data_IF_977877683928
#
_entry.id   IF_977877683928
#
_cell.length_a   1.000
_cell.length_b   1.000
_cell.length_c   1.000
_cell.angle_alpha   90.00
_cell.angle_beta   90.00
_cell.angle_gamma   90.00
#
_symmetry.space_group_name_H-M   'P 1'
#
loop_
_entity.id
_entity.type
_entity.pdbx_description
1 polymer ?
#
# COMPACT_ATOMS: atom_id res chain seq x y z
N UNK A 1 -10.80 0.91 -22.42
CA UNK A 1 -11.10 1.54 -21.43
C UNK A 1 -12.13 1.63 -20.86
N UNK A 2 -12.71 0.72 -20.17
CA UNK A 2 -13.83 0.82 -18.79
C UNK A 2 -13.79 1.19 -17.83
N UNK A 3 -14.11 2.42 -17.86
CA UNK A 3 -13.88 3.03 -16.10
C UNK A 3 -15.17 2.71 -15.53
N UNK A 4 -15.05 1.83 -14.68
CA UNK A 4 -16.00 1.30 -13.57
C UNK A 4 -15.93 2.22 -12.29
N UNK A 5 -16.34 3.10 -12.07
CA UNK A 5 -16.69 4.19 -10.79
C UNK A 5 -17.84 3.32 -9.66
N UNK A 6 -17.39 2.07 -8.94
CA UNK A 6 -18.33 1.79 -7.78
C UNK A 6 -18.27 2.32 -6.71
N UNK A 7 -19.06 2.86 -5.96
CA UNK A 7 -18.83 3.17 -4.70
C UNK A 7 -19.35 2.38 -3.51
N UNK A 8 -18.46 2.20 -3.25
CA UNK A 8 -18.53 1.02 -1.95
C UNK A 8 -18.58 1.35 -0.47
N UNK A 9 -19.77 1.30 0.11
CA UNK A 9 -20.56 1.54 1.30
C UNK A 9 -19.55 0.91 2.21
N UNK A 10 -18.80 1.58 2.75
CA UNK A 10 -18.17 0.62 4.29
C UNK A 10 -17.99 2.30 4.93
N UNK A 11 -19.11 2.89 5.16
CA UNK A 11 -18.75 4.53 6.13
C UNK A 11 -17.94 5.46 5.67
N UNK A 12 -16.79 5.04 4.82
CA UNK A 12 -16.71 6.49 3.69
C UNK A 12 -17.09 5.77 2.10
N UNK A 13 -16.52 7.26 1.60
CA UNK A 13 -16.73 6.66 -0.24
C UNK A 13 -15.35 6.36 -0.97
N UNK A 14 -15.34 5.14 -1.46
CA UNK A 14 -14.42 4.36 -1.99
C UNK A 14 -14.56 4.61 -3.49
N UNK A 15 -13.51 5.61 -3.60
CA UNK A 15 -13.65 5.33 -5.00
C UNK A 15 -12.56 4.39 -6.32
N UNK A 16 -13.13 3.46 -6.82
CA UNK A 16 -12.44 2.60 -7.65
C UNK A 16 -12.59 3.01 -8.97
N UNK A 17 -10.92 2.56 -9.13
CA UNK A 17 -11.16 2.94 -10.98
C UNK A 17 -10.17 1.24 -11.11
N UNK A 18 -11.09 0.62 -12.26
CA UNK A 18 -11.05 -0.95 -12.87
C UNK A 18 -10.72 -0.30 -14.13
N UNK A 19 -8.80 -0.76 -14.55
CA UNK A 19 -8.88 -1.07 -15.79
C UNK A 19 -9.09 -2.49 -16.67
N UNK A 20 -9.93 -2.23 -17.59
CA UNK A 20 -10.04 -3.44 -17.92
C UNK A 20 -9.43 -3.88 -19.18
N UNK A 21 -8.67 -4.18 -20.04
CA UNK A 21 -8.12 -4.10 -21.02
C UNK A 21 -8.34 -5.83 -21.79
N UNK A 22 -9.77 -6.20 -21.51
CA UNK A 22 -10.06 -7.60 -21.74
C UNK A 22 -11.13 -7.67 -23.08
N UNK A 23 -10.79 -6.93 -24.00
CA UNK A 23 -11.12 -6.92 -25.34
C UNK A 23 -11.09 -8.30 -25.57
N UNK A 24 -12.04 -9.34 -25.90
CA UNK A 24 -11.89 -10.34 -26.51
C UNK A 24 -11.42 -11.90 -26.15
N UNK A 25 -11.35 -11.78 -24.44
CA UNK A 25 -11.05 -13.32 -24.08
C UNK A 25 -12.05 -13.35 -23.02
N UNK A 26 -12.76 -14.72 -23.87
CA UNK A 26 -13.43 -15.65 -22.46
C UNK A 26 -12.55 -16.28 -21.66
N UNK A 27 -12.81 -16.06 -20.30
CA UNK A 27 -11.71 -16.37 -19.28
C UNK A 27 -11.77 -16.09 -17.95
N UNK A 28 -10.97 -16.86 -16.94
CA UNK A 28 -10.32 -16.08 -15.95
C UNK A 28 -9.09 -15.37 -15.72
N UNK A 29 -8.83 -14.06 -15.56
CA UNK A 29 -7.76 -13.48 -15.01
C UNK A 29 -7.40 -13.34 -13.62
N UNK A 30 -6.13 -13.36 -13.86
CA UNK A 30 -5.19 -13.26 -12.85
C UNK A 30 -5.55 -11.45 -11.94
N UNK A 31 -5.95 -11.14 -10.91
CA UNK A 31 -6.12 -9.80 -10.42
C UNK A 31 -4.65 -9.21 -9.67
N UNK A 32 -4.86 -7.98 -9.58
CA UNK A 32 -4.32 -7.12 -9.00
C UNK A 32 -4.61 -5.84 -8.04
N UNK A 33 -4.57 -6.09 -7.18
CA UNK A 33 -4.42 -4.55 -6.24
C UNK A 33 -3.45 -3.42 -6.70
N UNK A 34 -3.69 -2.27 -6.58
CA UNK A 34 -2.51 -1.17 -6.69
C UNK A 34 -3.21 -0.30 -5.68
N UNK A 35 -2.37 0.08 -4.00
CA UNK A 35 -2.88 0.79 -3.61
C UNK A 35 -1.74 2.03 -3.29
N UNK A 36 -2.20 3.02 -3.19
CA UNK A 36 -2.34 4.09 -3.88
C UNK A 36 -0.91 4.50 -2.69
N UNK A 37 -0.14 5.67 -3.17
CA UNK A 37 1.77 6.07 -2.18
C UNK A 37 0.57 7.02 -1.39
N UNK A 38 1.62 7.68 -0.55
CA UNK A 38 0.66 8.63 0.14
C UNK A 38 0.44 9.97 -0.28
N UNK A 39 -0.32 11.07 0.40
CA UNK A 39 -0.86 12.09 0.17
C UNK A 39 -2.22 11.79 -0.29
N UNK A 40 -3.01 13.12 -0.52
CA UNK A 40 -4.57 13.03 -1.32
C UNK A 40 -4.19 13.56 -2.81
N UNK A 41 -4.10 13.11 -3.07
CA UNK A 41 -4.25 13.44 -4.89
C UNK A 41 -4.64 12.70 -5.32
N UNK A 42 -5.23 12.45 -7.37
CA UNK A 42 -5.68 11.95 -8.46
C UNK A 42 -4.92 10.56 -8.04
N UNK A 43 -5.60 9.57 -8.13
CA UNK A 43 -5.09 8.12 -8.83
C UNK A 43 -4.36 8.04 -10.06
N UNK A 44 -2.85 8.08 -9.96
CA UNK A 44 -2.18 7.84 -11.20
C UNK A 44 -1.80 6.39 -11.54
N UNK A 45 -2.63 5.89 -12.47
CA UNK A 45 -3.15 4.94 -12.82
C UNK A 45 -1.88 4.06 -14.10
N UNK A 46 -1.93 2.89 -14.35
CA UNK A 46 -1.12 2.89 -15.27
C UNK A 46 -1.77 0.88 -15.64
N UNK A 47 -1.80 1.28 -17.24
CA UNK A 47 -2.11 0.12 -17.87
C UNK A 47 -1.02 -1.15 -17.86
N UNK A 48 -0.06 -1.10 -17.36
CA UNK A 48 1.06 -2.23 -17.60
C UNK A 48 0.86 -3.84 -16.96
N UNK A 49 -0.22 -3.56 -15.87
CA UNK A 49 -1.04 -4.96 -15.86
C UNK A 49 -1.83 -5.26 -16.30
N UNK A 50 -2.68 -4.29 -16.72
CA UNK A 50 -3.64 -5.17 -17.86
C UNK A 50 -2.85 -5.58 -19.22
N UNK A 51 -2.31 -4.75 -19.52
CA UNK A 51 -1.63 -5.20 -20.67
C UNK A 51 -0.78 -6.51 -20.67
N UNK A 52 -0.34 -6.80 -19.27
CA UNK A 52 -0.21 -8.40 -19.10
C UNK A 52 -1.20 -9.46 -18.61
N UNK A 53 -2.61 -8.75 -18.64
CA UNK A 53 -3.64 -9.39 -18.79
C UNK A 53 -4.22 -9.97 -17.43
N UNK A 54 -4.03 -9.18 -16.91
CA UNK A 54 -4.66 -8.66 -15.27
C UNK A 54 -5.96 -7.86 -15.17
N UNK A 55 -6.79 -8.11 -14.34
CA UNK A 55 -7.32 -7.18 -13.78
C UNK A 55 -6.99 -6.44 -12.79
N UNK A 56 -6.80 -5.26 -13.56
CA UNK A 56 -5.74 -4.24 -12.37
C UNK A 56 -6.83 -3.18 -11.80
N UNK A 57 -6.92 -3.12 -10.50
CA UNK A 57 -7.11 -2.11 -9.37
C UNK A 57 -6.77 -0.96 -8.71
N UNK A 58 -6.69 -0.10 -9.07
CA UNK A 58 -6.41 1.22 -8.20
C UNK A 58 -7.48 1.86 -7.52
N UNK A 59 -7.22 1.88 -6.06
CA UNK A 59 -8.31 2.69 -5.51
C UNK A 59 -7.65 4.04 -4.97
N UNK A 60 -8.61 4.21 -4.55
CA UNK A 60 -8.13 6.48 -3.47
C UNK A 60 -8.58 5.67 -2.35
N UNK A 61 -7.70 6.05 -1.30
CA UNK A 61 -8.13 5.54 0.44
C UNK A 61 -8.48 6.76 1.04
N UNK A 62 -8.70 7.91 0.38
CA UNK A 62 -9.01 9.30 1.09
C UNK A 62 -10.67 9.66 0.71
N UNK A 63 -11.09 9.10 0.20
CA UNK A 63 -12.46 9.50 -0.06
C UNK A 63 -12.34 10.47 -1.70
N UNK A 64 -11.25 10.60 -2.19
CA UNK A 64 -11.26 11.59 -3.70
C UNK A 64 -11.92 10.90 -4.80
N UNK A 65 -12.81 11.73 -5.13
CA UNK A 65 -13.35 10.99 -6.71
C UNK A 65 -12.23 10.88 -7.91
N UNK A 66 -12.07 9.76 -8.53
CA UNK A 66 -11.16 10.22 -9.76
C UNK A 66 -11.60 11.11 -10.90
N UNK A 67 -12.70 11.77 -11.13
CA UNK A 67 -13.45 12.80 -11.56
C UNK A 67 -12.84 14.38 -10.85
N UNK A 68 -12.52 14.08 -9.78
CA UNK A 68 -12.37 15.44 -9.19
C UNK A 68 -11.80 16.12 -9.66
N UNK A 69 -11.85 17.24 -9.91
CA UNK A 69 -11.14 18.65 -9.74
C UNK A 69 -10.08 19.30 -9.62
N UNK A 70 -9.73 20.59 -9.45
CA UNK A 70 -8.23 20.43 -8.66
C UNK A 70 -8.52 21.55 -7.49
N UNK A 71 -10.21 21.69 -8.07
CA UNK A 71 -10.31 22.74 -6.51
C UNK A 71 -11.07 22.10 -5.32
N UNK A 72 -11.91 20.57 -5.60
CA UNK A 72 -11.93 19.46 -5.18
C UNK A 72 -10.92 18.80 -4.19
N UNK A 73 -9.47 18.72 -4.96
CA UNK A 73 -7.91 17.76 -4.57
C UNK A 73 -7.90 19.13 -3.47
N UNK A 74 -7.64 20.26 -3.40
CA UNK A 74 -7.19 21.13 -2.48
C UNK A 74 -8.56 21.29 -1.42
N UNK A 75 -9.94 21.13 -1.32
CA UNK A 75 -10.42 21.01 -0.24
C UNK A 75 -10.16 20.13 0.49
N UNK A 76 -9.73 19.08 -0.12
CA UNK A 76 -9.70 17.76 0.64
C UNK A 76 -8.66 17.39 1.15
N UNK A 77 -7.54 18.02 0.63
CA UNK A 77 -6.34 18.35 1.13
C UNK A 77 -6.25 19.19 2.02
N UNK A 78 -7.16 20.43 2.23
CA UNK A 78 -6.87 21.39 2.93
C UNK A 78 -7.86 20.55 4.58
N UNK A 79 -8.47 20.23 4.52
CA UNK A 79 -9.86 19.07 5.22
C UNK A 79 -8.77 18.47 5.90
N UNK A 80 -8.27 17.78 5.46
CA UNK A 80 -7.29 16.08 5.85
C UNK A 80 -5.97 16.50 6.09
N UNK A 81 -5.63 17.88 5.96
CA UNK A 81 -3.65 18.15 6.22
C UNK A 81 -3.09 17.51 6.74
N UNK A 82 -3.78 17.50 8.38
CA UNK A 82 -3.25 16.22 9.33
C UNK A 82 -3.54 14.91 9.64
N UNK A 83 -3.95 14.14 8.38
CA UNK A 83 -4.88 13.01 8.71
C UNK A 83 -3.64 11.41 9.02
N UNK A 84 -2.30 11.79 9.14
CA UNK A 84 -1.41 11.14 9.82
C UNK A 84 -1.60 11.34 11.08
N UNK A 85 -2.30 11.82 11.83
CA UNK A 85 -2.08 12.01 13.50
C UNK A 85 -3.66 11.80 13.49
N UNK A 86 -4.99 11.80 13.13
CA UNK A 86 -6.00 11.81 13.02
C UNK A 86 -6.54 10.48 13.75
N UNK A 87 -7.00 10.64 15.20
CA UNK A 87 -7.28 9.34 15.50
C UNK A 87 -6.06 8.96 16.58
N UNK A 88 -4.59 9.40 16.97
CA UNK A 88 -3.48 8.72 17.04
C UNK A 88 -4.09 7.82 18.72
N UNK A 89 -5.05 9.16 19.52
CA UNK A 89 -5.04 8.73 20.44
C UNK A 89 -5.35 7.62 20.69
N UNK A 90 -6.31 6.82 19.93
CA UNK A 90 -6.93 5.43 20.07
C UNK A 90 -6.50 4.22 18.70
N UNK A 91 -6.13 3.26 18.90
CA UNK A 91 -6.30 2.08 17.66
C UNK A 91 -7.48 2.18 17.15
N UNK A 92 -8.50 1.89 17.40
CA UNK A 92 -10.20 1.98 16.87
C UNK A 92 -10.28 3.21 15.80
N UNK A 93 -9.79 4.39 16.42
CA UNK A 93 -10.12 5.77 15.38
C UNK A 93 -8.83 5.83 14.96
N UNK A 94 -7.88 5.62 14.76
CA UNK A 94 -6.63 5.84 14.10
C UNK A 94 -7.01 5.91 12.25
N UNK A 95 -6.59 6.77 11.97
CA UNK A 95 -7.08 7.25 10.39
C UNK A 95 -6.72 6.30 9.55
N UNK A 96 -5.57 5.30 10.08
CA UNK A 96 -5.19 4.54 9.16
C UNK A 96 -5.61 2.81 9.08
N UNK A 97 -6.77 2.86 9.55
CA UNK A 97 -7.45 1.83 10.19
C UNK A 97 -8.51 1.67 8.71
N UNK A 98 -9.20 3.25 8.72
CA UNK A 98 -9.60 3.03 7.18
C UNK A 98 -9.48 2.62 5.89
N UNK A 99 -7.88 3.29 6.21
CA UNK A 99 -7.09 2.91 4.94
C UNK A 99 -6.64 1.59 4.71
N UNK A 100 -5.96 0.81 5.60
CA UNK A 100 -6.44 -0.88 5.73
C UNK A 100 -7.66 -1.42 5.09
N UNK A 101 -8.36 -0.72 5.73
CA UNK A 101 -9.93 -1.82 5.69
C UNK A 101 -10.16 -1.50 3.95
N UNK A 102 -10.01 0.12 3.44
CA UNK A 102 -10.39 -0.20 2.33
C UNK A 102 -9.64 -0.85 1.28
N UNK A 103 -8.44 -1.52 1.50
CA UNK A 103 -7.47 -2.37 0.36
C UNK A 103 -7.90 -3.40 0.95
N UNK A 104 -8.78 -4.22 1.84
CA UNK A 104 -9.55 -5.12 1.89
C UNK A 104 -10.21 -5.79 1.40
N UNK A 105 -11.48 -4.53 1.22
CA UNK A 105 -12.67 -3.84 0.55
C UNK A 105 -12.57 -4.07 -1.10
N UNK A 106 -11.66 -3.48 -1.36
CA UNK A 106 -11.00 -3.39 -2.64
C UNK A 106 -10.64 -5.07 -3.40
N UNK A 107 -10.48 -5.94 -2.29
CA UNK A 107 -10.37 -7.43 -2.67
C UNK A 107 -11.26 -8.16 -2.50
N UNK A 108 -12.37 -7.89 -1.78
CA UNK A 108 -13.70 -7.88 -1.48
C UNK A 108 -14.45 -8.12 -3.08
N UNK A 109 -14.23 -6.52 -3.55
CA UNK A 109 -14.75 -6.14 -5.54
C UNK A 109 -14.63 -6.72 -6.35
N UNK A 110 -12.86 -7.40 -5.90
CA UNK A 110 -11.85 -7.82 -7.06
C UNK A 110 -12.50 -9.58 -6.68
N UNK A 111 -12.77 -10.19 -6.07
CA UNK A 111 -13.12 -11.40 -5.68
C UNK A 111 -14.32 -12.12 -6.06
N UNK A 112 -15.66 -11.13 -6.24
CA UNK A 112 -16.62 -10.93 -6.45
C UNK A 112 -16.79 -10.95 -8.28
N UNK A 113 -15.70 -10.26 -8.83
CA UNK A 113 -15.64 -10.56 -10.49
C UNK A 113 -16.01 -11.49 -10.83
N UNK A 114 -16.48 -12.45 -11.77
CA UNK A 114 -16.99 -13.36 -12.75
C UNK A 114 -15.62 -13.79 -13.05
N UNK A 115 -14.85 -12.42 -13.90
CA UNK A 115 -13.83 -13.00 -14.80
C UNK A 115 -12.50 -13.04 -14.28
N UNK A 116 -12.67 -13.29 -12.67
CA UNK A 116 -11.76 -13.21 -11.49
C UNK A 116 -11.00 -14.38 -11.29
N UNK A 117 -9.71 -15.03 -11.46
CA UNK A 117 -9.24 -16.13 -11.08
C UNK A 117 -8.36 -16.36 -10.20
N UNK A 118 -9.36 -16.84 -9.10
CA UNK A 118 -9.19 -16.98 -7.62
C UNK A 118 -7.71 -17.26 -7.39
N UNK A 119 -7.24 -17.98 -8.09
CA UNK A 119 -5.90 -18.45 -8.11
C UNK A 119 -4.65 -17.76 -7.59
N UNK A 120 -4.81 -16.29 -8.92
CA UNK A 120 -3.78 -15.43 -9.43
C UNK A 120 -4.01 -14.45 -8.46
N UNK A 121 -3.88 -13.47 -7.52
CA UNK A 121 -4.58 -13.10 -6.72
C UNK A 121 -3.33 -12.47 -5.90
N UNK A 122 -3.04 -10.79 -6.56
CA UNK A 122 -2.03 -10.26 -6.50
C UNK A 122 -2.13 -8.72 -6.02
N UNK A 123 -1.50 -8.17 -5.26
CA UNK A 123 -1.10 -6.94 -4.07
C UNK A 123 0.10 -5.88 -4.81
N UNK A 124 -0.12 -5.11 -5.60
CA UNK A 124 1.70 -4.20 -5.41
C UNK A 124 1.48 -3.02 -5.70
N UNK A 125 2.58 -2.52 -4.80
CA UNK A 125 2.59 -0.81 -4.49
C UNK A 125 3.97 -0.58 -4.06
N UNK A 126 4.18 0.71 -4.23
CA UNK A 126 5.27 1.83 -3.82
C UNK A 126 5.26 2.26 -2.31
N UNK A 127 6.09 3.15 -1.02
CA UNK A 127 6.22 3.75 -0.83
C UNK A 127 4.35 3.06 0.96
N UNK A 128 3.93 4.22 0.60
CA UNK A 128 2.67 3.82 1.45
C UNK A 128 1.77 2.78 0.63
N UNK A 129 1.63 2.10 -0.64
CA UNK A 129 1.32 1.43 -1.16
C UNK A 129 2.01 0.00 -1.27
N UNK A 130 3.54 0.48 -1.21
CA UNK A 130 4.15 -0.92 -0.59
C UNK A 130 4.06 -1.50 0.60
N UNK A 131 3.65 -0.48 1.50
CA UNK A 131 3.06 -0.73 3.24
C UNK A 131 1.66 -1.29 3.17
N UNK A 132 0.80 -1.05 2.48
CA UNK A 132 -0.78 -1.18 1.91
C UNK A 132 -0.44 -2.75 1.46
N UNK A 133 0.78 -2.74 0.20
CA UNK A 133 0.56 -4.74 0.16
C UNK A 133 0.95 -5.33 0.71
N UNK A 134 2.09 -5.00 1.77
CA UNK A 134 2.01 -6.23 3.18
C UNK A 134 0.95 -6.32 4.14
N UNK A 135 0.73 -5.06 4.36
CA UNK A 135 -0.44 -5.08 5.07
C UNK A 135 -2.06 -5.97 4.78
N UNK A 136 -2.27 -5.42 3.36
CA UNK A 136 -3.21 -6.37 3.06
C UNK A 136 -2.90 -8.21 2.63
N UNK A 137 -1.65 -8.28 2.17
CA UNK A 137 -1.23 -9.61 2.23
C UNK A 137 -1.60 -10.81 3.63
N UNK A 138 -1.31 -9.39 4.97
CA UNK A 138 -1.12 -10.33 6.39
C UNK A 138 -2.80 -10.34 6.46
N UNK A 139 -3.36 -9.70 6.26
CA UNK A 139 -4.96 -9.40 6.44
C UNK A 139 -5.84 -10.24 5.83
N UNK A 140 -5.67 -10.69 4.77
CA UNK A 140 -6.27 -11.16 3.63
C UNK A 140 -5.79 -12.64 2.99
N UNK A 141 -6.20 -13.54 3.35
CA UNK A 141 -5.48 -14.96 2.79
C UNK A 141 -5.76 -16.03 1.24
N UNK A 142 -7.11 -14.49 0.69
CA UNK A 142 -7.01 -14.73 -0.28
C UNK A 142 -5.67 -14.40 -1.13
N UNK A 143 -5.07 -13.12 -1.10
CA UNK A 143 -3.67 -12.84 -1.47
C UNK A 143 -3.26 -14.05 -2.08
N UNK A 144 -2.12 -14.19 -2.94
CA UNK A 144 -1.19 -15.20 -3.61
C UNK A 144 0.35 -14.83 -3.69
N UNK A 145 0.17 -13.96 -3.83
CA UNK A 145 1.49 -13.13 -4.05
C UNK A 145 1.53 -11.82 -3.80
N UNK A 146 2.76 -11.04 -3.29
CA UNK A 146 3.00 -9.54 -3.32
C UNK A 146 3.94 -9.11 -3.80
N UNK A 147 3.88 -7.56 -4.17
CA UNK A 147 4.97 -6.74 -4.73
C UNK A 147 5.29 -5.64 -4.39
N UNK A 148 6.35 -5.26 -3.04
CA UNK A 148 6.27 -3.85 -2.33
C UNK A 148 7.37 -3.01 -2.10
N UNK A 149 7.59 -2.03 -2.91
CA UNK A 149 8.85 -1.04 -3.20
C UNK A 149 8.93 0.10 -2.20
N UNK A 150 10.05 -0.03 -1.32
CA UNK A 150 10.38 1.19 -0.25
C UNK A 150 9.03 1.22 0.35
N UNK A 151 8.50 0.13 1.43
CA UNK A 151 7.46 0.09 1.80
C UNK A 151 7.58 1.08 3.16
N UNK A 152 6.65 2.02 3.45
CA UNK A 152 6.48 2.89 4.64
C UNK A 152 6.10 2.34 5.19
N UNK A 153 5.50 3.33 6.54
CA UNK A 153 5.16 2.28 8.00
C UNK A 153 5.72 1.34 8.80
N UNK A 154 6.72 1.47 8.41
CA UNK A 154 8.10 0.44 8.96
C UNK A 154 9.27 0.79 10.22
N UNK A 155 8.83 0.22 11.19
CA UNK A 155 9.84 0.35 12.44
C UNK A 155 9.24 2.36 12.71
N UNK A 156 8.03 2.39 13.39
CA UNK A 156 7.43 4.00 13.36
C UNK A 156 8.17 4.44 14.06
N UNK A 157 8.70 3.29 15.52
CA UNK A 157 9.00 4.01 16.74
C UNK A 157 10.49 3.95 16.66
N UNK A 158 11.14 3.63 15.96
CA UNK A 158 12.38 3.67 15.60
C UNK A 158 13.43 4.70 16.57
N UNK A 159 12.99 6.26 16.12
CA UNK A 159 13.52 7.46 16.69
C UNK A 159 13.79 7.13 18.25
N UNK A 160 12.72 6.61 18.53
CA UNK A 160 12.60 6.60 20.59
C UNK A 160 13.92 5.60 21.30
N UNK A 161 14.36 4.58 19.91
CA UNK A 161 15.44 3.61 20.34
C UNK A 161 16.86 3.78 19.69
N UNK A 162 17.07 5.38 19.08
CA UNK A 162 18.02 5.84 18.39
C UNK A 162 18.52 5.31 17.07
N UNK A 163 16.94 4.66 16.10
CA UNK A 163 16.70 4.39 14.95
C UNK A 163 16.56 5.30 14.25
N UNK A 164 16.58 5.53 12.96
CA UNK A 164 15.50 5.91 11.61
C UNK A 164 13.87 5.69 11.86
N UNK A 165 13.15 6.16 11.87
CA UNK A 165 11.70 5.79 11.99
C UNK A 165 11.20 5.86 10.65
N UNK A 166 10.24 4.88 9.91
CA UNK A 166 9.75 5.21 8.50
C UNK A 166 8.66 6.26 8.38
N UNK A 167 8.31 6.61 7.43
CA UNK A 167 7.48 7.44 6.93
C UNK A 167 5.98 6.93 7.88
N UNK A 168 5.29 7.90 8.42
CA UNK A 168 5.20 9.12 8.49
C UNK A 168 6.18 9.82 9.70
N UNK A 169 7.15 9.16 10.54
CA UNK A 169 8.36 9.68 10.82
C UNK A 169 7.74 10.71 11.98
N UNK A 170 6.22 10.23 12.63
CA UNK A 170 5.57 11.03 13.80
C UNK A 170 6.47 11.19 15.08
N UNK A 171 7.18 10.26 15.12
CA UNK A 171 8.47 10.36 16.34
C UNK A 171 9.63 10.91 15.66
N UNK A 172 9.44 11.74 14.92
CA UNK A 172 10.84 12.12 14.41
C UNK A 172 10.96 13.71 15.34
N UNK A 173 12.18 14.44 15.85
CA UNK A 173 12.47 15.49 16.08
C UNK A 173 11.67 16.65 15.86
N UNK A 174 11.25 16.90 14.89
CA UNK A 174 10.13 17.31 14.27
C UNK A 174 8.59 17.19 14.48
N UNK A 175 8.78 16.40 14.12
CA UNK A 175 6.88 16.05 14.24
C UNK A 175 6.29 15.56 15.44
N UNK A 176 7.57 14.92 16.90
CA UNK A 176 6.93 14.54 18.22
C UNK A 176 6.35 15.80 18.52
N UNK A 177 6.44 16.95 18.32
CA UNK A 177 5.73 18.40 18.68
C UNK A 177 4.28 18.22 18.07
N UNK A 178 4.03 17.92 17.20
CA UNK A 178 2.56 17.80 16.90
C UNK A 178 1.94 16.93 17.45
N UNK A 179 1.86 15.83 18.99
CA UNK A 179 1.92 14.93 18.62
C UNK A 179 0.55 15.22 20.32
N UNK A 180 -0.56 15.55 20.27
CA UNK A 180 -2.21 16.23 20.97
C UNK A 180 -1.97 15.33 22.18
N UNK A 181 -1.24 13.92 21.97
CA UNK A 181 -1.48 12.90 23.04
C UNK A 181 0.13 12.50 23.73
N UNK A 182 0.38 11.70 24.75
CA UNK A 182 1.37 11.56 25.83
C UNK A 182 2.39 10.29 24.57
N UNK A 183 3.15 10.42 24.17
CA UNK A 183 3.98 9.95 23.33
C UNK A 183 3.69 8.24 23.50
N UNK A 184 3.98 8.11 24.90
CA UNK A 184 3.15 6.48 25.23
C UNK A 184 2.02 5.59 24.44
N UNK A 185 0.99 6.93 24.67
CA UNK A 185 -0.07 6.48 24.06
C UNK A 185 -0.28 6.54 22.84
N UNK A 186 0.56 7.65 22.06
CA UNK A 186 1.14 7.33 20.70
C UNK A 186 1.58 5.72 19.66
N UNK A 187 2.91 5.52 20.78
CA UNK A 187 3.58 4.20 20.42
C UNK A 187 2.31 3.01 20.36
N UNK A 188 1.25 3.02 21.50
CA UNK A 188 0.53 2.07 21.57
C UNK A 188 -0.65 1.76 20.30
N UNK A 189 -1.16 2.98 19.65
CA UNK A 189 -1.63 3.04 18.67
C UNK A 189 -0.99 2.78 17.36
N UNK A 190 0.50 3.30 17.42
CA UNK A 190 1.13 2.77 15.91
C UNK A 190 1.86 1.33 15.71
N UNK A 191 2.23 0.59 17.33
CA UNK A 191 1.77 -0.56 17.18
C UNK A 191 0.87 -1.36 16.09
N UNK A 192 -0.31 -1.14 15.99
CA UNK A 192 -1.04 -1.50 15.64
C UNK A 192 -1.43 -1.41 14.22
N UNK A 193 -0.56 -0.51 13.57
CA UNK A 193 -0.44 -0.05 12.17
C UNK A 193 1.04 0.12 11.69
N UNK A 194 1.89 -0.56 12.71
CA UNK A 194 3.65 -0.48 11.99
C UNK A 194 3.33 -2.20 11.49
N UNK A 195 4.13 -1.92 10.30
CA UNK A 195 4.13 -2.81 8.61
C UNK A 195 5.08 -3.62 9.80
N UNK A 196 6.25 -4.15 10.82
CA UNK A 196 6.55 -4.91 11.19
C UNK A 196 6.09 -5.78 12.22
N UNK A 197 4.75 -5.75 12.41
CA UNK A 197 3.87 -6.17 13.38
C UNK A 197 3.07 -7.33 11.84
N UNK A 198 2.42 -6.59 10.44
CA UNK A 198 1.99 -7.47 9.46
C UNK A 198 3.08 -7.91 9.00
N UNK A 199 3.89 -7.80 8.91
CA UNK A 199 4.86 -8.83 8.14
C UNK A 199 5.73 -10.27 8.55
N UNK A 200 5.22 -10.53 9.92
CA UNK A 200 5.50 -11.68 10.44
C UNK A 200 4.20 -12.77 10.03
N UNK A 201 3.18 -12.11 9.98
CA UNK A 201 1.74 -12.65 9.25
C UNK A 201 2.16 -13.00 8.07
N UNK A 202 2.46 -13.04 6.58
CA UNK A 202 2.76 -13.39 5.70
C UNK A 202 3.54 -13.92 5.16
N UNK A 203 2.51 -15.11 4.57
CA UNK A 203 2.36 -16.73 4.09
C UNK A 203 2.78 -16.65 2.79
N UNK A 204 2.84 -15.85 2.18
CA UNK A 204 2.33 -16.17 0.67
C UNK A 204 3.75 -15.16 0.10
N UNK A 205 4.79 -16.08 -0.83
CA UNK A 205 5.84 -15.24 -2.13
C UNK A 205 5.65 -13.90 -2.11
N UNK A 206 6.94 -12.91 -1.87
CA UNK A 206 6.90 -11.53 -2.21
C UNK A 206 8.41 -11.49 -3.30
N UNK A 207 7.63 -10.48 -3.47
CA UNK A 207 9.16 -9.32 -4.39
C UNK A 207 9.24 -8.00 -3.82
N UNK A 208 10.14 -8.02 -2.96
CA UNK A 208 10.57 -6.60 -2.28
C UNK A 208 11.53 -5.90 -3.21
N UNK A 209 11.66 -4.55 -2.78
CA UNK A 209 12.92 -3.48 -3.25
C UNK A 209 12.89 -2.18 -2.45
N UNK A 210 13.95 -1.80 -2.06
CA UNK A 210 14.81 -0.69 -1.49
C UNK A 210 16.19 0.20 -2.26
N UNK A 211 16.17 1.10 -1.86
CA UNK A 211 17.61 1.52 -1.89
C UNK A 211 18.13 2.15 -0.73
N UNK A 212 19.35 2.60 -0.58
CA UNK A 212 20.21 3.03 0.54
C UNK A 212 20.13 4.44 1.08
N UNK A 213 19.72 5.01 -0.46
CA UNK A 213 19.77 6.64 -0.20
C UNK A 213 18.54 7.54 0.15
N UNK A 214 17.54 6.38 0.65
CA UNK A 214 15.88 6.31 0.69
C UNK A 214 16.02 6.98 2.16
N UNK A 215 15.39 8.53 2.29
CA UNK A 215 15.72 9.17 3.20
C UNK A 215 13.89 9.49 3.71
N UNK A 216 12.94 9.22 3.40
CA UNK A 216 11.66 9.15 3.14
C UNK A 216 11.41 7.33 4.14
N UNK A 217 11.80 6.44 3.17
CA UNK A 217 11.44 5.33 3.95
C UNK A 217 12.89 4.18 4.56
N UNK A 218 13.84 4.44 4.95
CA UNK A 218 15.06 4.50 5.01
C UNK A 218 15.47 2.97 5.27
N UNK A 219 16.51 2.48 4.79
CA UNK A 219 16.27 0.97 4.20
C UNK A 219 16.28 0.40 5.84
N UNK A 220 16.92 0.92 6.91
CA UNK A 220 16.62 0.16 8.27
C UNK A 220 15.69 -0.28 8.54
N UNK A 221 14.64 0.78 8.53
CA UNK A 221 13.14 0.73 8.75
C UNK A 221 12.63 -0.52 7.77
N UNK A 222 12.96 -0.53 6.71
CA UNK A 222 12.16 -1.45 5.46
C UNK A 222 13.12 -2.31 6.12
N UNK A 223 14.22 -2.80 6.57
CA UNK A 223 15.19 -4.45 6.86
C UNK A 223 14.10 -4.61 8.45
N UNK A 224 14.24 -4.08 9.05
CA UNK A 224 13.32 -4.74 10.35
C UNK A 224 12.20 -4.89 9.89
N UNK A 225 11.30 -4.76 8.66
CA UNK A 225 9.91 -5.35 8.43
C UNK A 225 10.30 -6.55 8.10
N UNK A 226 11.06 -6.61 6.65
CA UNK A 226 11.57 -7.67 5.47
C UNK A 226 12.34 -8.55 6.68
N UNK A 227 12.97 -8.57 7.74
CA UNK A 227 13.48 -9.29 8.48
C UNK A 227 12.15 -10.34 9.42
N UNK A 228 11.38 -9.80 8.95
CA UNK A 228 10.16 -10.55 9.89
C UNK A 228 9.43 -11.69 8.96
N UNK A 229 9.50 -11.50 7.72
CA UNK A 229 8.89 -12.25 6.96
C UNK A 229 9.14 -13.68 7.20
N UNK A 230 9.23 -14.58 7.27
CA UNK A 230 9.50 -15.83 7.04
C UNK A 230 8.80 -16.73 5.67
N UNK A 231 7.95 -15.89 4.91
CA UNK A 231 7.77 -17.00 3.53
C UNK A 231 8.84 -16.39 2.23
N UNK A 232 8.81 -17.37 1.21
CA UNK A 232 9.52 -17.24 0.66
C UNK A 232 9.87 -15.82 -0.21
N UNK A 233 10.93 -14.87 -0.47
CA UNK A 233 10.95 -13.60 -0.73
C UNK A 233 12.14 -13.42 -1.40
N UNK A 234 11.72 -12.83 -2.71
CA UNK A 234 12.99 -12.25 -3.55
C UNK A 234 13.48 -10.50 -3.11
N UNK A 235 14.44 -9.91 -2.67
CA UNK A 235 14.65 -8.95 -2.41
C UNK A 235 15.65 -8.38 -3.31
N UNK A 236 15.60 -7.23 -3.67
CA UNK A 236 15.99 -6.42 -5.18
C UNK A 236 16.08 -4.69 -4.22
N UNK A 237 18.03 -4.71 -3.99
CA UNK A 237 18.38 -3.36 -3.49
C UNK A 237 19.05 -2.86 -4.46
N UNK A 238 18.68 -1.59 -4.59
CA UNK A 238 19.39 -0.77 -5.76
C UNK A 238 20.05 0.82 -4.63
N UNK A 239 21.26 0.38 -4.52
CA UNK A 239 22.04 1.22 -3.54
C UNK A 239 22.20 2.72 -4.02
N UNK A 240 21.83 2.74 -5.19
CA UNK A 240 21.89 4.16 -5.15
C UNK A 240 20.21 4.72 -5.30
N UNK A 241 19.39 4.24 -5.61
CA UNK A 241 18.06 4.77 -5.20
C UNK A 241 17.57 5.41 -4.00
N UNK A 242 17.49 6.38 -4.07
CA UNK A 242 16.69 6.88 -2.78
C UNK A 242 14.68 6.56 -3.30
N UNK A 243 14.70 7.76 -3.09
CA UNK A 243 12.60 6.94 -2.68
C UNK A 243 11.71 6.91 -4.13
N UNK A 244 12.83 6.08 -4.73
CA UNK A 244 12.10 5.75 -5.98
C UNK A 244 12.57 4.48 -6.60
N UNK A 245 11.96 4.26 -7.40
CA UNK A 245 12.81 2.53 -8.62
C UNK A 245 13.17 2.73 -9.79
N UNK A 246 14.04 2.35 -10.49
CA UNK A 246 14.63 2.20 -11.62
C UNK A 246 13.78 1.29 -12.59
N UNK A 247 13.38 1.43 -13.98
CA UNK A 247 13.46 0.47 -14.51
C UNK A 247 13.31 -0.72 -14.72
N UNK A 248 14.89 -1.12 -14.44
CA UNK A 248 14.89 -2.23 -14.41
C UNK A 248 14.58 -2.91 -13.09
N UNK A 249 14.22 -2.38 -11.63
CA UNK A 249 13.83 -3.09 -10.80
C UNK A 249 11.95 -3.44 -11.00
N UNK A 250 11.29 -2.55 -11.89
CA UNK A 250 9.90 -3.14 -12.39
C UNK A 250 10.03 -3.74 -13.41
N UNK A 251 11.36 -4.09 -14.23
CA UNK A 251 11.16 -4.70 -15.06
C UNK A 251 11.16 -6.53 -14.58
N UNK A 252 12.53 -6.62 -13.28
CA UNK A 252 12.69 -7.68 -12.46
C UNK A 252 11.42 -7.86 -11.71
N UNK A 253 10.54 -6.47 -11.27
CA UNK A 253 9.29 -7.58 -10.18
C UNK A 253 8.12 -8.42 -11.48
N UNK A 254 7.59 -7.48 -12.78
CA UNK A 254 6.78 -8.04 -13.50
C UNK A 254 7.33 -9.58 -14.10
N UNK A 255 8.60 -9.78 -14.36
CA UNK A 255 9.33 -11.46 -14.68
C UNK A 255 8.68 -12.38 -13.29
N UNK A 256 8.90 -11.67 -12.59
CA UNK A 256 9.11 -12.31 -10.37
C UNK A 256 7.46 -12.38 -10.81
N UNK A 257 6.64 -12.00 -10.76
CA UNK A 257 4.94 -11.59 -10.94
C UNK A 257 4.55 -13.22 -11.85
N UNK A 258 4.76 -12.50 -13.25
CA UNK A 258 4.49 -13.83 -14.27
C UNK A 258 5.24 -15.08 -13.98
N UNK A 259 5.77 -15.14 -12.84
CA UNK A 259 6.91 -16.61 -12.80
C UNK A 259 5.77 -17.50 -11.44
N UNK A 260 4.83 -16.42 -10.89
CA UNK A 260 4.19 -17.25 -9.97
C UNK A 260 2.27 -17.49 -10.63
N UNK A 261 2.62 -16.39 -11.66
CA UNK A 261 1.22 -16.63 -12.25
C UNK A 261 0.86 -18.16 -13.00
N UNK A 262 -0.09 -18.97 -12.99
CA UNK A 262 -0.45 -20.29 -13.14
C UNK A 262 -1.40 -20.78 -14.32
#
# INVERSE_FOLDING_TARGET
LKLIIDKLQAGEELFIILDEILKGTNGKHPVILTPPGAGIKRIDFSTRYAELGFISLYIDVHGLSPLADSDEVKRLCSERDDYIFTGIENHNNYYFKNIFMACVRAMDYLCALPEADGKNMGVCGGSQGGALSIITAALDSRITFLSAFYPALCDMTGYLNGRAGGWPKLLSPSEIKKLTVPVDVACKTLAYYDVVNFAKHIKVPGFYSHGYNDNTCPPTTVTCALNQITAPKTIVITPIAAHWRFEETNKKAIEWIKSYIR
#
